data_IF_076720427384
#
_entry.id   IF_076720427384
#
_cell.length_a   1.000
_cell.length_b   1.000
_cell.length_c   1.000
_cell.angle_alpha   90.00
_cell.angle_beta   90.00
_cell.angle_gamma   90.00
#
_symmetry.space_group_name_H-M   'P 1'
#
loop_
_entity.id
_entity.type
_entity.pdbx_description
1 polymer ?
#
# COMPACT_ATOMS: atom_id res chain seq x y z
N UNK A 1 7.17 13.40 -7.15
CA UNK A 1 8.28 12.17 -6.95
C UNK A 1 8.70 12.60 -5.19
N UNK A 2 8.90 11.04 -4.16
CA UNK A 2 9.91 10.95 -3.65
C UNK A 2 11.54 11.80 -3.64
N UNK A 3 12.09 12.51 -3.33
CA UNK A 3 13.35 13.03 -3.74
C UNK A 3 14.28 11.91 -2.99
N UNK A 4 15.23 11.35 -4.21
CA UNK A 4 16.34 10.80 -3.64
C UNK A 4 17.50 11.95 -3.42
N UNK A 5 17.97 12.04 -1.95
CA UNK A 5 18.93 13.12 -1.08
C UNK A 5 20.32 12.43 -1.24
N UNK A 6 21.10 13.60 -1.06
CA UNK A 6 22.13 13.20 -0.82
C UNK A 6 22.78 12.19 0.07
N UNK A 7 23.82 11.28 -0.04
CA UNK A 7 23.91 10.36 0.95
C UNK A 7 25.30 10.67 1.99
N UNK A 8 25.47 10.40 2.63
CA UNK A 8 26.75 11.11 3.49
C UNK A 8 26.93 9.11 3.79
N UNK A 9 28.39 8.80 3.34
CA UNK A 9 29.06 7.93 3.67
C UNK A 9 30.24 8.26 5.20
N UNK A 10 30.09 7.65 5.82
CA UNK A 10 31.33 8.10 7.29
C UNK A 10 32.31 6.77 7.56
N UNK A 11 33.78 7.05 7.64
CA UNK A 11 34.21 5.81 8.21
C UNK A 11 35.12 6.34 9.23
N UNK A 12 34.70 6.75 10.99
CA UNK A 12 35.06 7.15 11.56
C UNK A 12 35.30 8.38 11.23
N UNK A 13 36.04 9.50 10.83
CA UNK A 13 36.34 10.82 11.30
C UNK A 13 36.23 11.37 9.60
N UNK A 14 36.46 10.29 8.60
CA UNK A 14 36.13 10.36 7.38
C UNK A 14 35.10 10.74 6.81
N UNK A 15 34.37 11.72 5.89
CA UNK A 15 32.63 11.55 6.18
C UNK A 15 32.99 11.74 4.23
N UNK A 16 32.06 11.31 3.41
CA UNK A 16 31.86 11.42 2.22
C UNK A 16 30.69 11.44 1.72
N UNK A 17 30.33 13.09 1.13
CA UNK A 17 28.84 13.17 0.40
C UNK A 17 29.17 12.51 -0.84
N UNK A 18 27.81 11.81 -1.45
CA UNK A 18 27.29 11.00 -2.37
C UNK A 18 26.15 11.97 -3.40
N UNK A 19 26.17 12.59 -4.17
CA UNK A 19 25.13 13.76 -5.12
C UNK A 19 23.88 12.39 -5.31
N UNK A 20 22.95 12.64 -5.44
CA UNK A 20 22.01 12.28 -6.35
C UNK A 20 22.14 11.51 -7.41
N UNK A 21 22.62 12.20 -8.20
CA UNK A 21 23.26 11.78 -9.72
C UNK A 21 24.40 10.52 -9.86
N UNK A 22 24.98 10.35 -8.91
CA UNK A 22 26.19 9.70 -8.06
C UNK A 22 25.27 8.20 -8.20
N UNK A 23 24.12 8.85 -7.58
CA UNK A 23 23.63 7.21 -6.50
C UNK A 23 22.50 6.58 -7.79
N UNK A 24 22.22 7.48 -8.78
CA UNK A 24 21.13 7.47 -9.72
C UNK A 24 21.57 7.02 -10.92
N UNK A 25 22.16 7.56 -12.05
CA UNK A 25 22.71 7.75 -13.21
C UNK A 25 23.45 6.37 -13.72
N UNK A 26 23.13 5.49 -14.97
CA UNK A 26 23.78 4.39 -14.99
C UNK A 26 24.95 4.41 -15.23
N UNK A 27 25.55 5.64 -15.85
CA UNK A 27 27.09 6.14 -15.70
C UNK A 27 28.18 5.50 -14.56
N UNK A 28 27.17 6.04 -13.50
CA UNK A 28 27.85 5.81 -11.71
C UNK A 28 27.71 4.53 -10.95
N UNK A 29 26.88 3.44 -11.84
CA UNK A 29 26.38 2.23 -11.08
C UNK A 29 27.52 1.36 -10.74
N UNK A 30 28.36 1.25 -11.69
CA UNK A 30 29.41 0.43 -10.95
C UNK A 30 29.98 1.19 -9.65
N UNK A 31 30.33 2.67 -9.70
CA UNK A 31 31.67 3.34 -8.82
C UNK A 31 30.42 3.02 -7.72
N UNK A 32 28.78 3.55 -7.72
CA UNK A 32 27.60 3.08 -6.55
C UNK A 32 27.76 1.87 -5.78
N UNK A 33 28.08 0.56 -6.67
CA UNK A 33 28.10 -0.27 -6.01
C UNK A 33 29.31 -0.38 -5.13
N UNK A 34 30.65 -0.15 -5.85
CA UNK A 34 31.79 -0.32 -4.96
C UNK A 34 31.64 0.50 -3.53
N UNK A 35 31.13 1.76 -3.61
CA UNK A 35 30.62 2.26 -2.41
C UNK A 35 30.32 1.32 -1.25
N UNK A 36 28.74 1.62 -1.90
CA UNK A 36 27.95 0.33 -1.10
C UNK A 36 28.38 -0.77 -0.45
N UNK A 37 29.03 -1.29 -1.61
CA UNK A 37 29.72 -2.56 -0.98
C UNK A 37 31.12 -2.70 0.31
N UNK A 38 31.78 -1.43 -0.04
CA UNK A 38 32.45 -0.78 0.79
C UNK A 38 32.31 -0.88 2.21
N UNK A 39 31.21 -0.29 1.95
CA UNK A 39 29.98 0.39 3.05
C UNK A 39 29.58 -1.02 3.90
N UNK A 40 29.29 -1.78 3.34
CA UNK A 40 28.35 -3.06 3.64
C UNK A 40 29.84 -3.69 4.63
N UNK A 41 30.37 -4.18 4.11
CA UNK A 41 31.49 -4.94 4.67
C UNK A 41 32.31 -4.15 5.78
N UNK A 42 32.34 -3.15 5.98
CA UNK A 42 32.82 -2.14 7.39
C UNK A 42 31.90 -2.31 8.27
N UNK A 43 32.32 -2.64 9.88
CA UNK A 43 31.96 -2.81 10.86
C UNK A 43 31.75 -1.11 11.08
N UNK A 44 32.58 -0.43 11.22
CA UNK A 44 32.84 1.53 11.49
C UNK A 44 31.58 1.94 10.13
N UNK A 45 31.32 1.64 8.98
CA UNK A 45 30.75 2.01 8.03
C UNK A 45 29.61 2.80 8.70
N UNK A 46 28.87 4.09 8.73
CA UNK A 46 27.79 5.10 9.33
C UNK A 46 27.46 5.85 7.78
N UNK A 47 26.00 5.26 7.10
CA UNK A 47 25.38 5.83 5.85
C UNK A 47 24.09 6.81 6.75
N UNK A 48 24.27 7.90 6.11
CA UNK A 48 22.83 8.75 6.52
C UNK A 48 22.95 9.89 5.45
N UNK A 49 20.96 9.56 5.23
CA UNK A 49 20.55 10.68 4.57
C UNK A 49 20.77 12.27 4.75
N UNK A 50 20.93 12.85 3.77
CA UNK A 50 21.30 14.19 3.77
C UNK A 50 19.76 15.44 3.45
N UNK A 51 18.63 14.61 3.39
CA UNK A 51 17.37 15.00 3.55
C UNK A 51 16.89 16.14 4.86
N UNK A 52 16.54 17.41 4.66
CA UNK A 52 15.40 18.36 5.78
C UNK A 52 15.17 17.50 6.78
N UNK A 53 15.00 16.50 7.21
CA UNK A 53 14.03 15.29 8.54
C UNK A 53 15.12 15.72 9.57
N UNK A 54 14.61 15.35 10.38
CA UNK A 54 15.35 15.29 11.97
C UNK A 54 16.06 14.26 12.24
N UNK A 55 16.61 14.23 13.37
CA UNK A 55 17.66 13.18 13.77
C UNK A 55 18.03 12.44 12.60
N UNK A 56 19.08 11.72 13.30
CA UNK A 56 20.76 11.08 12.68
C UNK A 56 20.29 10.38 11.44
N UNK A 57 19.32 10.06 10.98
CA UNK A 57 18.33 9.47 9.39
C UNK A 57 19.72 8.54 8.90
N UNK A 58 20.02 7.73 10.06
CA UNK A 58 20.79 6.47 9.56
C UNK A 58 20.35 5.55 8.45
N UNK A 59 21.09 4.87 7.49
CA UNK A 59 20.80 4.24 6.26
C UNK A 59 21.56 2.82 6.25
N UNK A 60 20.66 1.49 6.33
CA UNK A 60 21.41 0.51 6.34
C UNK A 60 21.41 0.21 4.99
N UNK A 61 23.21 -0.23 4.67
CA UNK A 61 23.35 -1.01 3.18
C UNK A 61 23.25 -1.98 3.23
N UNK A 62 22.52 -3.04 2.30
CA UNK A 62 22.10 -4.00 2.08
C UNK A 62 22.38 -4.46 0.99
N UNK A 63 22.80 -5.99 0.60
CA UNK A 63 22.75 -6.88 -0.08
C UNK A 63 21.57 -7.24 -1.07
N UNK A 64 21.42 -7.52 -2.13
CA UNK A 64 19.89 -7.91 -2.74
C UNK A 64 20.66 -9.32 -3.96
N UNK A 65 20.49 -10.55 -3.45
CA UNK A 65 20.71 -11.63 -3.70
C UNK A 65 20.28 -11.91 -5.45
N UNK A 66 19.41 -11.92 -5.55
CA UNK A 66 18.75 -12.34 -7.05
C UNK A 66 19.44 -10.89 -8.11
N UNK A 67 19.58 -9.26 -7.77
CA UNK A 67 20.11 -8.79 -8.34
C UNK A 67 21.76 -8.66 -8.47
N UNK A 68 22.16 -8.85 -7.91
CA UNK A 68 23.83 -8.70 -7.65
C UNK A 68 23.70 -7.44 -7.25
N UNK A 69 23.40 -6.65 -6.53
CA UNK A 69 23.03 -5.26 -6.14
C UNK A 69 23.11 -4.53 -4.56
N UNK A 70 23.76 -3.78 -4.21
CA UNK A 70 23.59 -3.49 -3.02
C UNK A 70 22.58 -1.89 -3.27
N UNK A 71 21.77 -1.49 -2.35
CA UNK A 71 20.96 -0.62 -1.60
C UNK A 71 20.66 -0.27 -0.54
N UNK A 72 19.80 1.12 -0.42
CA UNK A 72 19.57 1.30 1.09
C UNK A 72 18.69 1.36 1.97
N UNK A 73 18.23 0.70 2.74
CA UNK A 73 17.27 1.30 3.14
C UNK A 73 17.51 2.04 4.81
N UNK A 74 16.05 2.22 5.45
CA UNK A 74 16.17 2.94 6.39
C UNK A 74 16.11 2.11 7.80
N UNK A 75 16.27 2.52 8.72
CA UNK A 75 16.95 1.61 9.69
C UNK A 75 14.91 1.52 10.37
N UNK A 76 14.44 -0.36 11.21
CA UNK A 76 13.47 0.09 11.59
C UNK A 76 12.78 1.10 12.73
N UNK A 77 11.46 1.59 12.50
CA UNK A 77 10.86 3.00 12.61
C UNK A 77 11.38 4.45 12.69
N UNK A 78 12.50 4.46 11.89
CA UNK A 78 13.23 5.94 11.41
C UNK A 78 12.92 6.54 10.45
N UNK A 79 11.96 5.99 9.86
CA UNK A 79 10.89 6.75 8.79
C UNK A 79 10.25 8.55 8.66
N UNK A 80 9.92 8.41 9.94
CA UNK A 80 9.66 9.82 10.04
C UNK A 80 10.70 10.57 10.56
N UNK A 81 12.01 10.16 10.66
CA UNK A 81 12.80 11.10 10.71
C UNK A 81 13.60 11.57 9.20
N UNK A 82 12.76 11.18 8.32
CA UNK A 82 12.94 11.82 7.23
C UNK A 82 12.38 12.69 6.55
N UNK A 83 12.72 13.94 5.48
CA UNK A 83 11.68 14.81 4.86
C UNK A 83 10.60 14.14 4.69
N UNK A 84 8.99 14.63 4.65
CA UNK A 84 7.91 14.41 3.52
C UNK A 84 8.32 13.52 2.40
N UNK A 85 9.25 15.05 1.64
CA UNK A 85 9.29 14.21 0.52
C UNK A 85 10.54 13.22 -0.14
N UNK A 86 11.48 13.02 1.03
CA UNK A 86 12.79 11.60 1.13
C UNK A 86 11.88 10.63 0.77
N UNK A 87 12.44 10.03 -0.61
CA UNK A 87 12.28 8.36 -0.53
C UNK A 87 12.50 7.46 0.65
N UNK A 88 12.97 7.82 1.84
CA UNK A 88 13.08 7.27 2.71
C UNK A 88 12.29 7.63 4.02
N UNK A 89 11.29 8.58 3.60
CA UNK A 89 10.21 8.72 4.54
C UNK A 89 9.19 7.95 4.65
N UNK A 90 8.68 7.86 5.49
CA UNK A 90 7.14 7.14 5.55
C UNK A 90 6.81 7.42 7.45
N UNK A 91 5.30 7.07 7.69
CA UNK A 91 4.50 7.86 8.79
C UNK A 91 4.52 6.62 9.60
N UNK A 92 4.92 7.21 10.32
CA UNK A 92 5.12 7.00 11.85
C UNK A 92 3.88 6.11 12.34
N UNK A 93 4.28 4.94 13.49
CA UNK A 93 3.12 3.81 13.52
C UNK A 93 1.83 4.69 14.06
N UNK A 94 1.84 5.26 15.12
CA UNK A 94 1.04 6.17 15.66
C UNK A 94 0.13 7.23 14.33
N UNK A 95 0.74 7.40 13.65
CA UNK A 95 0.43 8.19 12.13
C UNK A 95 -0.60 7.10 11.01
N UNK A 96 -0.88 6.11 11.51
CA UNK A 96 -1.03 5.19 10.38
C UNK A 96 -1.90 4.19 11.29
N UNK A 97 -2.49 3.05 10.07
CA UNK A 97 -3.19 1.86 10.94
C UNK A 97 -2.10 0.93 11.50
N UNK A 98 -1.08 0.93 10.80
CA UNK A 98 -0.43 -0.39 11.42
C UNK A 98 0.01 -0.29 12.95
N UNK A 99 -0.48 0.60 13.76
CA UNK A 99 -0.40 0.14 15.29
C UNK A 99 -1.63 -0.39 15.88
N UNK A 100 -2.19 -0.97 14.97
CA UNK A 100 -3.08 -2.35 15.61
C UNK A 100 -2.65 -3.48 15.34
N UNK A 101 -1.83 -3.59 14.96
CA UNK A 101 -0.70 -5.03 14.99
C UNK A 101 0.01 -5.20 16.20
N UNK A 102 -0.05 -6.37 16.67
CA UNK A 102 1.07 -6.55 17.62
C UNK A 102 2.23 -7.04 16.67
N UNK A 103 3.51 -6.04 17.39
CA UNK A 103 4.83 -6.19 17.17
C UNK A 103 5.63 -7.93 16.25
N UNK A 104 4.59 -8.70 16.46
CA UNK A 104 5.15 -10.16 15.60
C UNK A 104 4.12 -10.29 14.57
N UNK A 105 3.52 -9.45 13.79
CA UNK A 105 2.47 -9.43 12.68
C UNK A 105 3.58 -8.75 11.46
N UNK A 106 4.11 -7.47 11.74
CA UNK A 106 4.63 -6.84 10.75
C UNK A 106 6.35 -6.41 11.53
N UNK A 107 7.50 -7.44 11.01
CA UNK A 107 8.41 -7.61 11.58
C UNK A 107 9.89 -7.06 10.14
N UNK A 108 10.47 -6.29 10.78
CA UNK A 108 11.41 -5.78 9.81
C UNK A 108 12.67 -6.95 9.58
N UNK A 109 12.81 -7.51 8.30
CA UNK A 109 13.77 -8.66 8.40
C UNK A 109 15.81 -7.74 7.90
N UNK A 110 16.37 -8.71 8.49
CA UNK A 110 18.05 -8.33 8.22
C UNK A 110 18.36 -8.39 6.57
N UNK A 111 17.22 -8.23 6.08
CA UNK A 111 17.46 -8.04 4.44
C UNK A 111 16.83 -6.98 4.10
N UNK A 112 16.30 -6.29 4.35
CA UNK A 112 15.36 -5.11 4.50
C UNK A 112 13.80 -5.13 3.59
N UNK A 113 13.71 -6.62 3.25
CA UNK A 113 12.44 -6.66 3.59
C UNK A 113 11.23 -6.70 4.78
N UNK A 114 10.22 -7.87 5.18
CA UNK A 114 9.28 -7.41 6.13
C UNK A 114 8.93 -8.93 6.35
N UNK A 115 8.75 -9.50 7.22
CA UNK A 115 8.02 -10.60 7.60
C UNK A 115 6.75 -10.19 7.76
N UNK A 116 5.90 -10.46 7.28
CA UNK A 116 4.31 -10.58 7.33
C UNK A 116 3.66 -12.17 7.59
N UNK A 117 2.35 -11.97 9.67
CA UNK A 117 1.72 -12.58 9.57
C UNK A 117 0.46 -12.71 8.96
N UNK A 118 -0.11 -13.37 7.90
CA UNK A 118 -1.24 -13.26 7.50
C UNK A 118 -2.44 -13.95 8.55
N UNK A 119 -3.25 -13.69 8.39
CA UNK A 119 -4.95 -14.74 9.05
C UNK A 119 -4.78 -15.68 8.23
N UNK A 120 -4.60 -15.47 6.58
CA UNK A 120 -4.76 -16.49 5.91
C UNK A 120 -2.91 -17.58 5.45
N UNK A 121 -3.42 -18.38 5.61
CA UNK A 121 -1.92 -19.40 5.37
C UNK A 121 -1.17 -19.70 3.60
N UNK A 122 -0.44 -19.33 3.28
CA UNK A 122 -0.09 -19.50 1.70
C UNK A 122 0.24 -21.09 1.30
N UNK A 123 0.12 -21.59 2.63
CA UNK A 123 -0.07 -23.44 2.32
C UNK A 123 -1.08 -23.63 2.30
N UNK A 124 -1.67 -25.30 1.34
CA UNK A 124 -2.75 -25.34 1.05
C UNK A 124 -2.29 -26.44 1.97
N UNK A 125 -3.05 -26.62 3.07
CA UNK A 125 -3.48 -27.39 4.27
C UNK A 125 -5.00 -27.69 4.52
N UNK A 126 -5.87 -28.52 4.40
CA UNK A 126 -7.00 -29.45 4.68
C UNK A 126 -7.77 -28.20 5.62
N UNK A 127 -6.97 -27.54 6.27
CA UNK A 127 -7.96 -26.45 6.80
C UNK A 127 -8.24 -25.36 6.02
N UNK A 128 -9.82 -25.61 5.39
CA UNK A 128 -10.82 -24.30 4.98
C UNK A 128 -11.17 -23.17 5.55
N UNK A 129 -10.79 -22.22 4.96
CA UNK A 129 -11.44 -21.08 5.40
C UNK A 129 -13.05 -21.04 5.34
N UNK A 130 -13.29 -20.51 6.73
CA UNK A 130 -14.66 -20.85 6.79
C UNK A 130 -15.95 -19.80 5.70
N UNK A 131 -15.33 -18.68 5.60
CA UNK A 131 -15.99 -17.37 4.76
C UNK A 131 -14.66 -17.22 3.50
N UNK A 132 -15.14 -16.84 2.55
CA UNK A 132 -14.48 -15.89 1.52
C UNK A 132 -14.71 -14.57 1.82
N UNK A 133 -15.18 -14.01 2.42
CA UNK A 133 -15.18 -12.67 2.85
C UNK A 133 -15.01 -12.68 4.86
N UNK A 134 -14.06 -12.72 5.61
CA UNK A 134 -14.01 -12.41 6.96
C UNK A 134 -14.75 -11.22 7.31
N UNK A 135 -15.09 -11.30 8.37
CA UNK A 135 -15.54 -10.15 9.07
C UNK A 135 -14.65 -9.31 9.45
N UNK A 136 -15.49 -7.90 9.53
CA UNK A 136 -14.71 -6.87 9.62
C UNK A 136 -13.77 -6.04 10.74
N UNK A 137 -12.40 -6.54 10.60
CA UNK A 137 -11.26 -6.19 12.13
C UNK A 137 -11.84 -4.97 12.27
N UNK A 138 -12.01 -3.82 11.30
CA UNK A 138 -12.84 -2.94 11.73
C UNK A 138 -13.54 -2.53 12.58
N UNK A 139 -14.37 -2.91 13.21
CA UNK A 139 -15.42 -2.70 13.72
C UNK A 139 -15.24 -3.65 15.53
N UNK A 140 -14.75 -3.90 15.24
CA UNK A 140 -13.72 -4.34 16.65
C UNK A 140 -13.29 -3.34 17.50
N UNK A 141 -14.03 -2.92 19.19
CA UNK A 141 -13.30 -2.13 19.85
C UNK A 141 -11.94 -2.00 19.92
N UNK A 142 -11.82 -0.27 19.62
CA UNK A 142 -10.37 0.22 19.81
C UNK A 142 -9.84 0.21 20.85
N UNK A 143 -8.60 0.09 20.18
CA UNK A 143 -6.76 -0.72 21.21
C UNK A 143 -7.09 -2.06 21.40
N UNK A 144 -7.45 -3.06 20.65
CA UNK A 144 -7.63 -4.38 20.67
C UNK A 144 -6.35 -4.38 19.94
N UNK A 145 -5.40 -5.41 19.34
CA UNK A 145 -3.97 -5.41 18.77
C UNK A 145 -4.45 -6.53 18.02
N UNK A 146 -4.16 -6.83 16.99
CA UNK A 146 -4.89 -7.79 15.91
C UNK A 146 -3.06 -8.49 15.96
N UNK A 147 -3.53 -9.97 16.10
CA UNK A 147 -2.92 -10.67 16.03
C UNK A 147 -2.10 -11.53 14.64
N UNK A 148 -2.87 -10.79 13.57
CA UNK A 148 -2.48 -11.38 12.12
C UNK A 148 -3.28 -10.33 10.87
N UNK A 149 -2.79 -10.00 9.84
CA UNK A 149 -2.96 -9.16 8.73
C UNK A 149 -3.65 -10.03 7.95
N UNK A 150 -5.25 -9.05 7.80
CA UNK A 150 -5.90 -9.37 7.01
C UNK A 150 -5.34 -9.50 5.31
N UNK A 151 -6.34 -10.01 4.33
CA UNK A 151 -6.13 -9.80 2.78
C UNK A 151 -6.11 -8.49 2.23
N UNK A 152 -7.57 -7.43 2.83
CA UNK A 152 -7.35 -6.03 3.13
C UNK A 152 -6.41 -5.48 3.53
N UNK A 153 -5.42 -5.97 4.56
CA UNK A 153 -4.02 -5.05 5.36
C UNK A 153 -2.66 -5.36 4.38
N UNK A 154 -3.29 -6.64 3.84
CA UNK A 154 -2.05 -6.79 3.06
C UNK A 154 -2.14 -6.08 1.71
N UNK A 155 -3.07 -6.06 1.42
CA UNK A 155 -3.21 -4.84 0.04
C UNK A 155 -3.00 -3.68 -0.11
N UNK A 156 -3.64 -3.22 1.31
CA UNK A 156 -3.15 -1.70 1.95
C UNK A 156 -1.49 -1.28 2.05
N UNK A 157 -0.55 -2.37 3.09
CA UNK A 157 0.84 -2.55 3.11
C UNK A 157 1.54 -2.43 1.65
N UNK A 158 1.09 -3.14 0.67
CA UNK A 158 1.48 -3.19 -0.48
C UNK A 158 1.76 -1.94 -1.35
N UNK A 159 0.17 -1.23 -1.27
CA UNK A 159 0.46 0.00 -1.64
C UNK A 159 0.66 0.86 -0.61
N UNK A 160 1.22 1.22 0.18
CA UNK A 160 2.13 1.81 1.31
C UNK A 160 3.40 1.91 0.91
N UNK A 161 4.26 0.80 1.19
CA UNK A 161 5.47 0.10 1.06
C UNK A 161 6.04 0.51 -0.81
N UNK A 162 4.68 0.20 -2.04
CA UNK A 162 5.31 0.95 -3.05
C UNK A 162 4.88 2.09 -3.43
N UNK A 163 4.15 3.38 -2.15
CA UNK A 163 4.62 4.49 -2.51
C UNK A 163 3.19 5.19 -3.24
N UNK A 164 2.30 4.09 -3.21
CA UNK A 164 1.04 4.07 -3.98
C UNK A 164 -0.20 5.33 -3.39
N UNK A 165 -0.03 5.13 -1.81
CA UNK A 165 -1.23 5.72 -0.88
C UNK A 165 0.11 7.77 -0.95
N UNK A 166 0.56 7.71 -2.09
CA UNK A 166 1.04 8.83 -2.30
C UNK A 166 0.95 9.81 -3.68
N UNK A 167 0.68 11.16 -3.45
CA UNK A 167 0.46 12.09 -4.53
C UNK A 167 1.49 13.40 -4.53
N UNK A 168 2.39 13.74 -6.07
CA UNK A 168 3.20 14.78 -6.23
C UNK A 168 2.59 15.06 -7.72
N UNK A 169 1.93 16.24 -7.73
CA UNK A 169 1.42 17.03 -8.84
C UNK A 169 2.16 16.78 -10.32
N UNK A 170 3.75 16.47 -10.02
CA UNK A 170 4.79 16.09 -11.49
C UNK A 170 4.23 14.39 -11.53
N UNK A 171 3.52 13.94 -10.46
CA UNK A 171 2.58 12.72 -11.18
C UNK A 171 1.68 12.57 -12.34
N UNK A 172 1.31 13.98 -12.27
CA UNK A 172 0.25 13.29 -13.14
C UNK A 172 0.23 13.16 -14.94
N UNK A 173 -0.80 12.31 -14.78
CA UNK A 173 -0.90 11.45 -16.30
C UNK A 173 0.71 10.10 -16.34
N UNK A 174 1.09 10.47 -15.43
CA UNK A 174 2.44 9.05 -15.58
C UNK A 174 2.29 7.90 -14.59
N UNK A 175 1.12 7.89 -14.09
CA UNK A 175 0.69 6.90 -13.23
C UNK A 175 -0.40 6.03 -14.13
N UNK A 176 0.12 4.62 -14.28
CA UNK A 176 -0.47 3.58 -15.75
C UNK A 176 -0.28 2.48 -14.80
N UNK A 177 -1.43 1.48 -15.22
CA UNK A 177 -1.69 0.05 -14.30
C UNK A 177 -0.38 -0.52 -14.50
N UNK A 178 0.18 -0.81 -15.84
CA UNK A 178 1.88 -1.34 -15.77
C UNK A 178 2.55 -0.68 -14.70
N UNK A 179 2.50 0.75 -14.47
CA UNK A 179 3.68 0.83 -13.62
C UNK A 179 3.09 0.55 -12.14
N UNK A 180 1.61 0.61 -11.72
CA UNK A 180 1.16 0.39 -10.71
C UNK A 180 1.38 -1.19 -10.32
N UNK A 181 1.39 -1.96 -11.09
CA UNK A 181 1.33 -3.67 -11.28
C UNK A 181 3.29 -3.73 -10.92
N UNK A 182 4.00 -3.26 -11.61
CA UNK A 182 5.07 -3.36 -11.53
C UNK A 182 5.83 -2.89 -9.72
N UNK A 183 5.00 -1.70 -9.18
CA UNK A 183 5.30 -1.39 -7.89
C UNK A 183 4.95 -2.28 -7.09
N UNK A 184 3.88 -2.72 -7.21
CA UNK A 184 3.47 -3.84 -6.47
C UNK A 184 4.36 -5.40 -6.38
N UNK A 185 5.28 -5.61 -7.92
CA UNK A 185 5.50 -6.68 -7.48
C UNK A 185 6.95 -6.58 -7.03
N UNK A 186 7.37 -5.18 -7.21
CA UNK A 186 9.00 -4.96 -6.10
C UNK A 186 8.71 -4.75 -5.09
N UNK A 187 7.33 -4.58 -4.37
CA UNK A 187 6.85 -4.68 -3.06
C UNK A 187 6.94 -5.97 -2.29
N UNK A 188 6.50 -6.74 -3.63
CA UNK A 188 6.29 -8.10 -2.94
C UNK A 188 7.64 -9.21 -2.80
N UNK A 189 8.68 -8.37 -3.47
CA UNK A 189 9.73 -9.02 -3.55
C UNK A 189 10.56 -8.84 -1.99
N UNK A 190 10.03 -7.83 -1.27
CA UNK A 190 10.61 -7.14 0.18
C UNK A 190 9.89 -8.11 0.70
N UNK A 191 8.49 -9.03 0.66
CA UNK A 191 7.82 -9.35 1.71
C UNK A 191 8.18 -10.93 1.90
N UNK A 192 8.07 -11.68 3.34
CA UNK A 192 8.12 -12.93 2.87
C UNK A 192 6.51 -13.17 4.36
N UNK A 193 5.84 -14.39 3.64
CA UNK A 193 4.70 -14.62 4.89
C UNK A 193 5.30 -16.04 5.41
N UNK A 194 5.13 -16.76 5.86
CA UNK A 194 5.27 -17.95 7.11
C UNK A 194 7.31 -18.11 6.43
N UNK A 195 7.88 -17.15 6.17
CA UNK A 195 9.14 -17.65 4.57
C UNK A 195 8.99 -17.59 3.97
N UNK A 196 8.01 -17.92 2.91
CA UNK A 196 7.94 -17.91 1.36
C UNK A 196 8.25 -16.32 1.36
N UNK A 197 8.86 -16.34 -0.05
CA UNK A 197 8.66 -14.95 -0.77
C UNK A 197 8.01 -14.57 -1.11
N UNK A 198 6.25 -13.53 -0.96
CA UNK A 198 5.92 -12.86 -0.99
C UNK A 198 5.53 -12.97 -2.63
N UNK A 199 6.81 -12.38 -3.78
CA UNK A 199 6.52 -12.05 -4.78
C UNK A 199 6.10 -14.22 -5.46
N UNK A 200 6.61 -15.40 -4.70
CA UNK A 200 6.65 -16.47 -5.56
C UNK A 200 4.89 -17.33 -5.38
N UNK A 201 4.14 -16.04 -4.70
CA UNK A 201 2.82 -16.45 -4.81
C UNK A 201 1.89 -15.23 -5.40
N UNK A 202 2.25 -13.90 -5.14
CA UNK A 202 1.50 -12.61 -5.40
C UNK A 202 1.55 -12.61 -7.18
N UNK A 203 0.56 -12.93 -7.98
CA UNK A 203 0.21 -12.54 -9.30
C UNK A 203 -0.56 -11.15 -9.48
N UNK A 204 0.08 -10.06 -10.24
CA UNK A 204 -0.65 -9.08 -10.64
C UNK A 204 -1.28 -9.01 -12.24
N UNK A 205 -2.48 -7.92 -11.91
CA UNK A 205 -2.86 -7.81 -13.38
C UNK A 205 -1.53 -7.37 -14.71
N UNK A 206 -2.15 -7.85 -15.89
CA UNK A 206 -1.21 -7.67 -16.98
C UNK A 206 -1.88 -6.94 -18.42
N UNK A 207 -1.49 -6.62 -18.95
CA UNK A 207 -2.11 -6.21 -20.49
C UNK A 207 -1.43 -7.24 -21.18
N UNK A 208 -1.85 -7.75 -22.79
CA UNK A 208 -1.52 -8.68 -23.58
C UNK A 208 -0.38 -8.49 -23.78
N UNK A 209 0.59 -9.16 -24.28
CA UNK A 209 1.80 -9.25 -25.05
C UNK A 209 2.86 -8.70 -24.11
N UNK A 210 2.66 -8.38 -22.82
CA UNK A 210 3.86 -8.34 -22.02
C UNK A 210 4.16 -9.32 -21.35
N UNK A 211 6.11 -8.79 -21.17
CA UNK A 211 6.23 -10.42 -20.14
C UNK A 211 5.49 -10.49 -18.75
N UNK A 212 4.78 -9.38 -18.22
CA UNK A 212 3.89 -10.30 -16.87
C UNK A 212 3.07 -11.08 -17.51
N UNK A 213 2.59 -11.33 -19.02
CA UNK A 213 1.66 -12.55 -19.30
C UNK A 213 3.00 -13.89 -19.04
N UNK A 214 3.64 -13.65 -19.21
CA UNK A 214 4.47 -15.17 -19.47
C UNK A 214 4.93 -15.38 -17.76
N UNK A 215 5.55 -14.60 -16.70
CA UNK A 215 5.58 -14.63 -15.49
C UNK A 215 4.72 -15.30 -14.85
N UNK A 216 3.30 -14.15 -14.89
CA UNK A 216 2.02 -15.19 -14.41
C UNK A 216 1.04 -16.35 -14.73
N UNK A 217 2.25 -17.36 -16.02
CA UNK A 217 1.67 -17.98 -16.36
C UNK A 217 2.55 -19.24 -15.39
N UNK A 218 3.74 -18.53 -15.53
CA UNK A 218 5.04 -19.61 -14.88
C UNK A 218 4.51 -19.83 -13.25
N UNK A 219 4.23 -18.92 -13.26
CA UNK A 219 3.94 -18.78 -11.32
C UNK A 219 3.09 -19.32 -11.03
N UNK A 220 1.99 -19.94 -11.93
CA UNK A 220 0.14 -20.11 -11.60
C UNK A 220 0.44 -21.84 -12.09
N UNK A 221 1.83 -22.64 -12.81
CA UNK A 221 2.10 -23.69 -13.19
C UNK A 221 3.13 -24.17 -11.74
N UNK A 222 4.02 -23.80 -11.43
CA UNK A 222 4.65 -23.55 -10.15
C UNK A 222 3.91 -24.04 -8.57
N UNK A 223 3.15 -22.57 -8.58
CA UNK A 223 2.47 -22.95 -7.27
C UNK A 223 1.14 -23.86 -7.85
N UNK A 224 0.66 -23.89 -8.73
CA UNK A 224 -0.24 -25.76 -8.54
C UNK A 224 0.69 -26.86 -9.06
N UNK A 225 1.51 -26.79 -9.11
CA UNK A 225 2.69 -27.92 -8.81
C UNK A 225 2.94 -28.59 -7.11
N UNK A 226 3.21 -27.07 -6.66
CA UNK A 226 3.35 -27.46 -5.25
C UNK A 226 2.76 -27.47 -4.03
N UNK A 227 1.48 -27.53 -5.11
CA UNK A 227 -0.48 -27.16 -3.92
C UNK A 227 -0.24 -25.89 -3.29
N UNK A 228 0.15 -24.75 -2.95
CA UNK A 228 0.19 -23.85 -2.63
C UNK A 228 -0.82 -22.63 -3.29
N UNK A 229 -1.00 -22.07 -2.41
CA UNK A 229 -2.27 -20.72 -2.68
C UNK A 229 -1.50 -19.94 -3.41
N UNK A 230 -2.28 -19.02 -4.88
CA UNK A 230 -2.17 -18.01 -5.31
C UNK A 230 -2.64 -17.07 -4.89
N UNK A 231 -2.11 -15.75 -4.60
CA UNK A 231 -2.67 -14.35 -4.47
C UNK A 231 -2.73 -13.18 -5.58
N UNK A 232 -4.49 -12.79 -5.97
CA UNK A 232 -4.34 -12.61 -7.19
C UNK A 232 -4.49 -10.74 -6.56
N UNK A 233 -3.72 -9.91 -7.34
CA UNK A 233 -4.30 -8.35 -7.01
C UNK A 233 -4.58 -7.77 -8.82
N UNK A 234 -5.84 -7.62 -8.79
CA UNK A 234 -6.25 -6.84 -10.18
C UNK A 234 -7.38 -6.08 -9.85
N UNK A 235 -7.14 -4.97 -11.11
CA UNK A 235 -8.51 -4.05 -11.26
C UNK A 235 -9.84 -4.99 -11.65
N UNK A 236 -11.03 -4.52 -11.16
CA UNK A 236 -12.44 -4.80 -11.91
C UNK A 236 -11.92 -4.01 -12.87
N UNK A 237 -12.82 -4.71 -14.26
CA UNK A 237 -13.59 -4.27 -14.93
C UNK A 237 -14.53 -2.85 -14.77
N UNK A 238 -14.71 -2.07 -15.55
CA UNK A 238 -15.92 -1.38 -15.58
C UNK A 238 -17.52 -2.09 -15.38
N UNK A 239 -18.11 -1.30 -14.52
CA UNK A 239 -19.56 -2.05 -14.69
C UNK A 239 -20.10 -1.86 -15.92
N UNK A 240 -20.71 -2.78 -15.84
CA UNK A 240 -21.68 -3.21 -17.00
C UNK A 240 -22.99 -3.93 -16.51
N UNK A 241 -24.22 -3.53 -16.23
CA UNK A 241 -25.34 -4.67 -15.83
C UNK A 241 -26.01 -6.10 -16.59
N UNK A 242 -25.61 -5.48 -17.97
CA UNK A 242 -25.84 -6.57 -18.80
C UNK A 242 -25.21 -8.07 -18.08
N UNK A 243 -23.52 -7.79 -18.16
CA UNK A 243 -22.57 -8.46 -18.08
C UNK A 243 -22.31 -8.88 -16.43
N UNK A 244 -22.90 -7.78 -15.78
CA UNK A 244 -22.13 -8.31 -14.26
C UNK A 244 -23.46 -8.14 -13.25
N UNK A 245 -24.00 -9.81 -13.17
CA UNK A 245 -25.01 -9.53 -12.52
C UNK A 245 -24.76 -10.30 -11.11
N UNK A 246 -25.23 -10.77 -9.96
CA UNK A 246 -24.85 -11.36 -8.99
C UNK A 246 -25.09 -13.02 -9.41
N UNK A 247 -25.50 -13.29 -10.39
CA UNK A 247 -25.48 -14.68 -10.96
C UNK A 247 -24.06 -15.04 -11.68
N UNK A 248 -22.87 -13.67 -11.52
CA UNK A 248 -21.10 -14.12 -12.52
C UNK A 248 -21.10 -14.79 -11.52
N UNK A 249 -20.53 -16.16 -12.21
CA UNK A 249 -19.50 -17.26 -11.79
C UNK A 249 -18.21 -16.85 -11.46
N UNK A 250 -17.88 -15.62 -12.02
CA UNK A 250 -16.44 -14.91 -11.82
C UNK A 250 -16.22 -13.52 -11.26
N UNK A 251 -15.12 -13.34 -10.96
CA UNK A 251 -15.05 -11.86 -10.44
C UNK A 251 -14.87 -11.21 -12.08
N UNK A 252 -15.26 -10.03 -12.23
CA UNK A 252 -15.05 -9.55 -13.35
C UNK A 252 -13.73 -8.60 -13.38
N UNK A 253 -12.10 -8.94 -13.94
CA UNK A 253 -11.33 -8.53 -13.99
C UNK A 253 -10.66 -7.77 -15.25
N UNK A 254 -9.72 -6.74 -15.30
CA UNK A 254 -9.68 -6.20 -16.50
C UNK A 254 -8.64 -6.34 -17.31
N UNK A 255 -7.27 -6.54 -16.24
CA UNK A 255 -6.30 -6.94 -16.46
C UNK A 255 -5.74 -8.48 -16.26
N UNK A 256 -6.28 -9.20 -17.60
CA UNK A 256 -6.85 -10.43 -16.87
C UNK A 256 -5.89 -11.55 -17.84
N UNK A 257 -4.72 -10.93 -18.59
CA UNK A 257 -3.96 -11.66 -19.10
C UNK A 257 -2.77 -12.41 -18.27
N UNK A 258 -2.91 -14.00 -18.65
CA UNK A 258 -2.10 -14.53 -17.40
C UNK A 258 -2.80 -15.02 -16.40
N UNK A 259 -4.14 -14.30 -15.87
CA UNK A 259 -3.96 -14.31 -14.81
C UNK A 259 -5.07 -15.06 -14.99
N UNK A 260 -5.22 -16.32 -13.59
CA UNK A 260 -6.45 -17.55 -13.43
C UNK A 260 -7.93 -16.54 -13.27
N UNK A 261 -8.44 -17.34 -13.88
CA UNK A 261 -10.22 -16.60 -13.57
C UNK A 261 -10.57 -17.08 -11.83
N UNK A 262 -10.51 -15.71 -11.43
CA UNK A 262 -11.33 -15.54 -9.94
C UNK A 262 -12.74 -16.73 -9.94
N UNK A 263 -12.86 -17.67 -9.46
CA UNK A 263 -14.55 -17.93 -9.15
C UNK A 263 -15.78 -17.35 -8.09
N UNK A 264 -16.21 -17.22 -8.35
CA UNK A 264 -17.48 -16.66 -8.00
C UNK A 264 -18.89 -17.59 -7.77
N UNK A 265 -19.65 -17.77 -6.61
CA UNK A 265 -20.86 -18.04 -6.78
C UNK A 265 -21.49 -17.05 -6.38
N UNK A 266 -23.10 -16.83 -6.40
CA UNK A 266 -24.60 -16.34 -5.32
C UNK A 266 -24.29 -15.75 -3.79
N UNK A 267 -23.97 -16.92 -3.05
CA UNK A 267 -23.60 -16.74 -2.39
C UNK A 267 -22.07 -15.82 -1.71
N UNK A 268 -20.88 -16.14 -2.64
CA UNK A 268 -20.06 -14.97 -2.70
C UNK A 268 -20.46 -13.86 -2.57
N UNK A 269 -20.94 -13.42 -3.67
CA UNK A 269 -20.90 -11.77 -4.05
C UNK A 269 -21.99 -11.04 -3.06
N UNK A 270 -22.85 -12.57 -2.42
CA UNK A 270 -24.09 -11.37 -0.87
C UNK A 270 -22.80 -11.13 0.00
N UNK A 271 -21.67 -12.44 0.31
CA UNK A 271 -21.25 -12.07 1.55
C UNK A 271 -20.13 -10.23 0.92
N UNK A 272 -19.49 -10.32 -0.26
CA UNK A 272 -18.79 -9.23 -0.82
C UNK A 272 -19.68 -7.81 -0.84
N UNK A 273 -20.96 -8.00 -1.13
CA UNK A 273 -22.01 -6.37 -1.18
C UNK A 273 -21.84 -6.75 0.09
N UNK A 274 -22.41 -7.38 1.09
CA UNK A 274 -22.68 -6.67 2.68
C UNK A 274 -21.45 -6.25 2.88
N UNK A 275 -20.41 -7.35 3.05
CA UNK A 275 -18.79 -6.38 3.47
C UNK A 275 -18.38 -5.11 3.20
N UNK A 276 -18.75 -5.08 1.61
CA UNK A 276 -18.41 -3.97 0.94
C UNK A 276 -18.96 -3.42 0.36
N UNK A 277 -20.08 -2.60 0.73
CA UNK A 277 -21.14 -2.09 0.14
C UNK A 277 -20.37 -0.46 -0.60
N UNK A 278 -19.54 0.29 0.09
CA UNK A 278 -19.32 1.29 -0.51
C UNK A 278 -18.28 1.48 -1.68
N UNK A 279 -16.97 0.00 -1.59
CA UNK A 279 -16.88 -0.48 -2.69
C UNK A 279 -17.54 -0.71 -3.82
N UNK A 280 -18.51 -1.68 -3.91
CA UNK A 280 -19.23 -2.03 -4.60
C UNK A 280 -20.28 -1.02 -5.14
N UNK A 281 -20.84 0.36 -4.35
CA UNK A 281 -21.44 1.33 -4.79
C UNK A 281 -20.70 2.05 -5.96
N UNK A 282 -19.28 2.36 -5.37
CA UNK A 282 -18.64 3.08 -6.16
C UNK A 282 -18.05 2.17 -7.77
N UNK A 283 -18.04 0.56 -7.33
CA UNK A 283 -17.83 0.25 -9.00
C UNK A 283 -18.78 0.40 -9.90
N UNK A 284 -20.20 0.06 -9.59
CA UNK A 284 -21.44 0.33 -9.92
C UNK A 284 -21.20 1.43 -10.57
N UNK A 285 -21.49 2.79 -9.81
CA UNK A 285 -20.90 3.92 -9.93
C UNK A 285 -20.30 4.00 -11.24
N UNK A 286 -19.50 3.40 -11.67
CA UNK A 286 -17.98 3.50 -12.68
C UNK A 286 -16.82 4.14 -12.06
N UNK A 287 -16.89 3.99 -10.49
CA UNK A 287 -15.65 4.17 -10.34
C UNK A 287 -14.31 2.76 -10.80
N UNK A 288 -13.09 3.01 -10.37
CA UNK A 288 -12.15 2.19 -10.22
C UNK A 288 -12.51 1.65 -8.70
N UNK A 289 -11.85 0.16 -8.79
CA UNK A 289 -11.80 -0.65 -7.89
C UNK A 289 -10.70 -1.59 -7.90
N UNK A 290 -9.83 -2.09 -6.74
CA UNK A 290 -8.95 -2.98 -6.90
C UNK A 290 -9.38 -4.02 -5.49
N UNK A 291 -9.17 -5.42 -6.04
CA UNK A 291 -9.46 -6.63 -5.75
C UNK A 291 -8.12 -7.36 -5.01
N UNK A 292 -8.45 -7.61 -4.00
CA UNK A 292 -7.15 -9.12 -3.88
C UNK A 292 -7.96 -10.44 -3.54
N UNK A 293 -7.69 -10.95 -4.24
CA UNK A 293 -7.97 -12.92 -4.29
C UNK A 293 -6.63 -13.87 -3.32
N UNK A 294 -6.98 -14.20 -2.51
CA UNK A 294 -6.43 -15.63 -2.26
C UNK A 294 -7.04 -17.30 -2.59
N UNK A 295 -6.37 -18.12 -2.89
CA UNK A 295 -7.54 -19.33 -3.29
C UNK A 295 -6.46 -20.45 -3.81
N UNK A 296 -7.02 -21.12 -3.73
CA UNK A 296 -6.39 -23.23 -4.26
C UNK A 296 -6.30 -22.75 -5.90
N UNK A 297 -5.25 -23.04 -6.71
CA UNK A 297 -5.87 -23.55 -7.71
C UNK A 297 -6.08 -24.56 -8.40
N UNK A 298 -6.70 -24.80 -10.00
CA UNK A 298 -6.79 -25.58 -10.21
C UNK A 298 -6.79 -25.15 -11.99
N UNK A 299 -6.80 -26.29 -12.77
CA UNK A 299 -7.29 -26.09 -14.37
C UNK A 299 -8.43 -26.44 -14.52
N UNK A 300 -8.75 -25.78 -15.98
CA UNK A 300 -10.05 -26.60 -16.82
C UNK A 300 -9.85 -27.29 -17.31
N UNK A 301 -10.56 -28.70 -17.30
CA UNK A 301 -10.49 -29.16 -17.79
C UNK A 301 -10.44 -29.20 -19.44
N UNK A 302 -9.51 -29.99 -20.20
CA UNK A 302 -8.95 -29.34 -21.60
C UNK A 302 -8.86 -28.01 -22.27
N UNK A 303 -8.58 -27.10 -21.15
CA UNK A 303 -8.26 -26.16 -21.59
C UNK A 303 -7.03 -25.75 -21.00
N UNK A 304 -6.58 -24.80 -21.94
CA UNK A 304 -4.81 -24.20 -20.96
C UNK A 304 -5.16 -22.65 -20.00
N UNK A 305 -6.17 -22.93 -19.27
CA UNK A 305 -6.63 -21.87 -18.54
C UNK A 305 -6.83 -22.60 -16.99
N UNK A 306 -6.08 -21.69 -16.00
CA UNK A 306 -6.24 -21.55 -14.64
C UNK A 306 -7.20 -21.11 -13.84
N UNK A 307 -7.88 -21.48 -12.62
CA UNK A 307 -8.86 -20.88 -12.03
C UNK A 307 -8.39 -20.96 -10.71
N UNK A 308 -9.08 -19.59 -9.74
CA UNK A 308 -8.52 -19.60 -8.29
C UNK A 308 -9.78 -20.04 -7.93
N UNK A 309 -9.90 -21.39 -6.29
CA UNK A 309 -10.85 -21.31 -6.05
C UNK A 309 -10.96 -20.45 -5.27
N UNK A 310 -11.26 -19.28 -4.83
CA UNK A 310 -11.10 -18.34 -4.03
C UNK A 310 -11.76 -18.83 -2.49
N UNK A 311 -10.66 -18.22 -1.34
CA UNK A 311 -10.65 -18.73 -0.16
C UNK A 311 -10.99 -17.29 0.87
N UNK A 312 -10.15 -16.35 0.20
CA UNK A 312 -10.68 -14.73 0.40
C UNK A 312 -10.37 -14.45 -0.68
N UNK A 313 -11.54 -12.74 -0.16
CA UNK A 313 -11.26 -11.61 -1.37
C UNK A 313 -11.34 -10.49 -0.46
N UNK A 314 -10.99 -9.33 -0.93
CA UNK A 314 -11.09 -8.50 -0.50
C UNK A 314 -11.28 -7.11 -1.67
N UNK A 315 -11.97 -5.92 -1.33
CA UNK A 315 -12.02 -4.75 -1.90
C UNK A 315 -11.53 -3.61 -1.52
N UNK A 316 -11.10 -2.87 -2.21
CA UNK A 316 -10.51 -1.46 -1.90
C UNK A 316 -10.28 -0.34 -3.23
N UNK A 317 -11.65 0.74 -2.51
CA UNK A 317 -11.67 2.00 -3.66
C UNK A 317 -10.46 2.86 -4.13
N UNK A 318 -10.15 2.96 -5.45
CA UNK A 318 -9.21 4.09 -5.72
C UNK A 318 -9.98 4.91 -6.60
N UNK A 319 -8.53 6.05 -6.86
CA UNK A 319 -9.43 7.50 -7.75
C UNK A 319 -8.88 7.17 -9.03
N UNK A 320 -8.69 8.06 -9.86
CA UNK A 320 -8.15 7.88 -11.43
C UNK A 320 -6.10 7.17 -11.16
N UNK A 321 -5.84 7.95 -10.04
CA UNK A 321 -4.29 8.59 -9.69
C UNK A 321 -4.13 7.54 -8.66
N UNK A 322 -4.78 5.92 -8.68
CA UNK A 322 -4.52 4.94 -7.87
C UNK A 322 -4.48 5.05 -6.37
N UNK A 323 -4.71 6.29 -5.66
CA UNK A 323 -4.84 6.91 -4.30
C UNK A 323 -6.22 5.81 -3.88
N UNK A 324 -5.54 5.43 -2.83
CA UNK A 324 -6.93 4.68 -1.66
C UNK A 324 -7.75 5.65 -0.97
N UNK A 325 -9.63 5.31 -1.14
CA UNK A 325 -9.95 6.01 -0.77
C UNK A 325 -11.22 4.73 0.17
N UNK A 326 -11.72 5.46 1.24
CA UNK A 326 -12.73 4.40 2.49
C UNK A 326 -14.08 4.93 2.43
N UNK A 327 -14.00 5.88 1.50
CA UNK A 327 -15.53 6.85 1.08
C UNK A 327 -15.56 7.57 -0.18
N UNK A 328 -16.99 7.60 -0.77
CA UNK A 328 -17.20 8.67 -2.03
C UNK A 328 -16.51 10.26 -0.83
N UNK A 329 -16.91 10.83 -0.08
CA UNK A 329 -16.04 11.64 0.37
C UNK A 329 -14.75 11.80 0.35
N UNK A 330 -13.94 11.17 0.71
CA UNK A 330 -12.62 10.86 0.41
C UNK A 330 -12.08 11.25 -1.34
N UNK A 331 -12.99 10.38 -1.89
CA UNK A 331 -12.74 10.73 -3.18
C UNK A 331 -13.01 11.88 -3.85
N UNK A 332 -14.21 12.53 -3.17
CA UNK A 332 -14.52 13.51 -3.54
C UNK A 332 -13.12 14.90 -2.68
N UNK A 333 -12.68 14.87 -1.83
CA UNK A 333 -11.48 15.44 -1.57
C UNK A 333 -9.99 15.13 -1.89
N UNK A 334 -10.02 13.90 -2.82
CA UNK A 334 -8.78 13.24 -3.60
C UNK A 334 -9.10 14.31 -4.74
N UNK A 335 -9.85 14.62 -5.68
CA UNK A 335 -10.51 15.08 -6.53
C UNK A 335 -10.29 16.75 -6.25
N UNK A 336 -10.50 17.38 -5.26
CA UNK A 336 -9.88 18.60 -4.80
C UNK A 336 -8.82 18.77 -4.25
N UNK A 337 -8.07 18.13 -3.77
CA UNK A 337 -6.81 17.70 -3.57
C UNK A 337 -5.47 17.77 -4.96
N UNK A 338 -6.20 17.12 -6.02
CA UNK A 338 -5.58 17.25 -7.30
C UNK A 338 -5.84 18.59 -7.87
N UNK A 339 -6.96 18.85 -8.32
CA UNK A 339 -7.26 20.27 -8.44
C UNK A 339 -6.83 21.09 -8.14
N UNK A 340 -6.23 21.17 -6.93
CA UNK A 340 -5.53 22.33 -5.95
C UNK A 340 -4.15 21.74 -6.11
N UNK A 341 -3.73 20.88 -7.01
CA UNK A 341 -2.39 20.58 -7.39
C UNK A 341 -1.12 20.57 -5.98
N UNK A 342 -1.49 19.73 -5.26
CA UNK A 342 -1.10 19.34 -3.79
C UNK A 342 -0.34 17.78 -3.79
N UNK A 343 0.65 18.47 -2.85
CA UNK A 343 1.71 17.53 -2.49
C UNK A 343 1.04 16.62 -1.51
N UNK A 344 0.83 14.87 -1.08
CA UNK A 344 -0.37 14.78 0.35
C UNK A 344 0.58 13.19 0.04
N UNK A 345 0.42 12.46 1.25
CA UNK A 345 -0.17 11.18 1.81
C UNK A 345 -1.51 10.88 2.10
N UNK A 346 -2.36 9.41 1.63
CA UNK A 346 -3.21 9.17 2.29
C UNK A 346 -2.43 7.63 3.04
N UNK A 347 -2.44 8.18 4.53
CA UNK A 347 -2.66 7.44 5.56
C UNK A 347 -3.36 6.05 5.53
N UNK A 348 -2.90 4.72 5.55
CA UNK A 348 -4.12 3.68 5.14
C UNK A 348 -4.23 3.14 6.70
N UNK A 349 -5.72 2.17 7.01
CA UNK A 349 -6.33 1.84 7.76
C UNK A 349 -6.01 0.53 8.76
N UNK A 350 -5.20 -0.29 7.59
CA UNK A 350 -5.44 -1.85 7.63
C UNK A 350 -6.40 -2.45 8.52
N UNK A 351 -6.27 -3.24 9.44
CA UNK A 351 -7.42 -3.49 9.96
C UNK A 351 -7.43 -3.15 11.33
N UNK A 352 -7.19 -1.67 11.61
CA UNK A 352 -7.25 -0.73 12.81
C UNK A 352 -8.91 -0.37 13.21
N UNK A 353 -8.96 -0.37 13.91
CA UNK A 353 -10.50 0.08 14.16
C UNK A 353 -10.82 1.19 13.50
N UNK A 354 -12.10 1.30 13.44
CA UNK A 354 -13.05 2.32 13.34
C UNK A 354 -13.19 3.95 14.41
N UNK A 355 -12.93 3.24 15.30
CA UNK A 355 -12.45 3.93 16.43
C UNK A 355 -10.89 4.88 16.51
N UNK A 356 -9.56 4.40 15.63
CA UNK A 356 -8.59 4.56 15.65
C UNK A 356 -8.23 5.74 14.92
N UNK A 357 -7.75 6.48 16.06
CA UNK A 357 -7.90 8.10 15.07
C UNK A 357 -6.80 8.66 14.30
N UNK A 358 -6.47 8.46 12.71
CA UNK A 358 -5.19 9.28 11.86
C UNK A 358 -6.19 9.83 11.09
N UNK A 359 -5.09 10.82 10.30
CA UNK A 359 -5.65 11.83 9.24
C UNK A 359 -6.14 10.83 7.86
N UNK A 360 -7.01 11.16 7.21
CA UNK A 360 -7.73 10.72 5.71
C UNK A 360 -6.57 11.58 5.11
N UNK A 361 -5.72 12.69 5.39
CA UNK A 361 -5.08 12.61 4.02
C UNK A 361 -3.82 13.80 4.61
N UNK A 362 -2.81 13.94 4.49
CA UNK A 362 -1.88 14.72 5.04
C UNK A 362 -1.01 15.41 3.80
N UNK A 363 -0.70 16.66 4.33
CA UNK A 363 -0.29 17.67 2.86
C UNK A 363 1.52 17.58 3.08
N UNK A 364 2.22 17.48 1.93
CA UNK A 364 3.52 17.27 2.06
C UNK A 364 4.37 18.93 1.97
N UNK A 365 3.60 19.57 1.43
CA UNK A 365 3.92 21.03 0.66
C UNK A 365 3.69 21.90 1.42
N UNK A 366 3.60 22.09 2.55
CA UNK A 366 3.10 23.07 3.46
C UNK A 366 4.19 24.09 4.54
N UNK A 367 5.73 23.45 4.35
CA UNK A 367 6.46 24.04 4.87
C UNK A 367 7.39 24.19 5.65
N UNK A 368 7.24 22.94 6.43
CA UNK A 368 7.63 22.56 7.55
C UNK A 368 7.93 21.45 7.79
N UNK A 369 8.67 20.72 8.91
CA UNK A 369 9.04 19.46 9.34
C UNK A 369 7.92 18.78 9.67
N UNK A 370 6.56 19.02 9.88
CA UNK A 370 5.12 18.24 10.17
C UNK A 370 4.05 18.46 9.02
N UNK A 371 3.79 17.25 8.37
CA UNK A 371 3.05 16.96 7.77
C UNK A 371 1.57 18.00 8.21
N UNK A 372 0.94 18.54 7.33
CA UNK A 372 -0.88 19.35 7.72
C UNK A 372 -1.90 18.55 7.53
N UNK A 373 -2.67 17.66 8.55
CA UNK A 373 -3.56 16.87 8.13
C UNK A 373 -4.84 17.77 7.94
N UNK A 374 -5.53 16.43 7.11
CA UNK A 374 -7.05 16.47 7.15
C UNK A 374 -7.91 15.25 7.57
N UNK A 375 -8.76 15.86 7.98
CA UNK A 375 -9.70 15.40 8.63
C UNK A 375 -11.24 14.90 7.28
N UNK A 376 -11.57 14.21 6.90
CA UNK A 376 -13.18 14.12 6.37
C UNK A 376 -14.33 12.99 6.90
N UNK A 377 -14.80 14.68 7.45
CA UNK A 377 -16.45 14.01 8.24
C UNK A 377 -17.53 14.01 7.43
N UNK A 378 -17.49 12.53 6.79
CA UNK A 378 -18.86 12.32 6.32
C UNK A 378 -19.77 11.26 6.57
N UNK A 379 -20.18 10.89 8.25
CA UNK A 379 -21.46 10.42 8.88
C UNK A 379 -22.31 11.37 9.20
N UNK A 380 -23.29 11.29 9.36
CA UNK A 380 -24.39 12.08 10.29
C UNK A 380 -25.17 11.53 11.50
N UNK A 381 -24.62 10.15 11.71
CA UNK A 381 -24.88 9.16 12.83
C UNK A 381 -24.67 10.13 14.25
N UNK A 382 -25.57 9.80 15.15
CA UNK A 382 -25.36 10.57 16.62
C UNK A 382 -23.92 10.19 17.27
N UNK A 383 -23.60 8.91 16.99
CA UNK A 383 -22.36 8.43 17.76
C UNK A 383 -21.25 9.10 16.56
N UNK A 384 -21.53 9.76 15.40
CA UNK A 384 -20.34 10.07 14.74
C UNK A 384 -20.66 11.87 15.48
N UNK A 385 -20.95 12.44 15.82
CA UNK A 385 -21.08 13.88 16.22
C UNK A 385 -20.16 13.94 17.76
N UNK A 386 -20.37 12.49 18.58
CA UNK A 386 -19.42 12.74 19.84
C UNK A 386 -17.77 11.93 19.51
N UNK A 387 -18.12 11.47 18.32
CA UNK A 387 -16.73 11.31 17.67
C UNK A 387 -15.73 12.53 16.92
N UNK A 388 -16.30 12.90 16.11
CA UNK A 388 -16.16 14.40 15.77
C UNK A 388 -15.51 15.49 16.93
N UNK A 389 -16.52 15.47 18.00
CA UNK A 389 -15.53 16.40 19.03
C UNK A 389 -14.21 15.81 19.88
N UNK A 390 -14.04 14.92 19.64
CA UNK A 390 -13.13 13.57 19.98
C UNK A 390 -11.88 13.99 19.17
N UNK A 391 -12.13 13.79 17.74
CA UNK A 391 -11.18 13.58 17.29
C UNK A 391 -10.85 15.22 16.62
N UNK A 392 -11.57 16.65 16.98
CA UNK A 392 -11.42 17.75 17.03
C UNK A 392 -10.56 17.98 17.94
N UNK A 393 -10.38 17.55 19.13
CA UNK A 393 -10.01 18.13 20.32
C UNK A 393 -8.74 17.73 20.15
N UNK A 394 -8.75 15.96 20.09
CA UNK A 394 -6.89 15.50 19.06
C UNK A 394 -6.50 16.21 18.15
N UNK A 395 -6.97 16.91 17.28
CA UNK A 395 -6.25 17.34 16.23
C UNK A 395 -5.48 18.58 16.61
N UNK A 396 -6.50 19.42 17.62
CA UNK A 396 -6.23 20.92 18.66
C UNK A 396 -5.03 20.55 19.47
N UNK A 397 -5.18 19.37 20.12
CA UNK A 397 -3.65 19.01 20.80
C UNK A 397 -2.73 19.02 20.34
N UNK A 398 -2.71 18.26 19.30
CA UNK A 398 -1.48 17.55 18.48
C UNK A 398 -0.85 18.45 17.28
N UNK A 399 -1.29 19.32 16.61
CA UNK A 399 -1.09 20.49 15.76
C UNK A 399 -1.57 21.76 16.04
N UNK A 400 -2.16 22.04 16.94
CA UNK A 400 -3.03 23.61 17.21
C UNK A 400 -3.76 23.65 16.38
N UNK A 401 -4.77 24.87 16.39
CA UNK A 401 -6.27 24.96 16.05
C UNK A 401 -5.65 25.14 14.15
N UNK A 402 -4.87 25.74 14.05
CA UNK A 402 -4.35 25.95 12.56
C UNK A 402 -3.94 24.80 12.24
N UNK A 403 -3.08 23.86 13.09
CA UNK A 403 -2.02 23.30 11.99
C UNK A 403 -2.80 21.60 11.25
N UNK A 404 -4.21 21.72 10.87
CA UNK A 404 -5.00 21.06 10.63
C UNK A 404 -6.16 21.57 10.25
N UNK A 405 -7.24 20.77 8.26
CA UNK A 405 -8.44 21.17 8.75
C UNK A 405 -9.10 20.42 8.66
N UNK A 406 -10.59 20.25 7.99
CA UNK A 406 -11.74 19.32 8.05
C UNK A 406 -12.57 19.93 7.36
N UNK A 407 -13.44 18.67 6.78
CA UNK A 407 -14.81 18.88 5.56
C UNK A 407 -15.80 17.91 6.76
N UNK A 408 -16.91 19.22 6.48
CA UNK A 408 -18.05 18.35 7.14
C UNK A 408 -18.99 18.32 5.74
N UNK A 409 -18.84 16.35 5.00
CA UNK A 409 -19.71 16.37 4.45
C UNK A 409 -21.02 15.77 4.57
N UNK A 410 -21.84 15.94 3.49
CA UNK A 410 -22.30 17.03 2.30
C UNK A 410 -22.11 18.09 2.55
N UNK A 411 -22.47 18.89 3.69
CA UNK A 411 -23.00 20.13 4.34
C UNK A 411 -22.01 21.37 4.79
N UNK A 412 -20.92 21.38 4.35
CA UNK A 412 -20.20 21.81 4.63
C UNK A 412 -19.03 22.20 3.09
N UNK A 413 -18.28 23.78 2.87
CA UNK A 413 -17.42 24.04 2.00
C UNK A 413 -16.41 23.27 2.57
N UNK A 414 -15.72 22.69 1.40
CA UNK A 414 -14.27 22.18 1.46
C UNK A 414 -12.92 23.28 1.96
N UNK A 415 -12.01 22.68 3.10
CA UNK A 415 -11.49 24.14 3.15
C UNK A 415 -10.27 23.97 2.51
N UNK A 416 -10.67 25.75 3.19
CA UNK A 416 -9.30 26.46 2.95
C UNK A 416 -8.06 25.75 3.16
N UNK A 417 -7.08 25.01 2.36
CA UNK A 417 -5.98 24.96 2.13
C UNK A 417 -4.31 25.94 2.67
N UNK A 418 -3.72 25.58 3.53
CA UNK A 418 -2.72 26.41 3.88
C UNK A 418 -1.97 26.67 2.56
N UNK A 419 -1.06 28.22 2.47
CA UNK A 419 0.01 27.57 1.33
C UNK A 419 0.58 27.20 0.52
N UNK A 420 1.33 26.56 -0.43
CA UNK A 420 2.05 25.63 -0.60
C UNK A 420 3.65 26.22 -0.54
N UNK A 421 4.46 25.54 -0.22
CA UNK A 421 5.92 26.25 -0.24
C UNK A 421 6.14 25.38 -1.26
N UNK A 422 6.69 26.42 -2.40
CA UNK A 422 7.19 25.80 -2.96
C UNK A 422 8.80 24.66 -3.19
N UNK A 423 9.45 23.35 -3.41
CA UNK A 423 9.78 22.36 -3.32
C UNK A 423 10.90 22.82 -4.53
#
# INVERSE_FOLDING_TARGET
>A
MSTVSDVIVSYGVDSKRYSRDFQTKEEFKKSWYAVLSRAHASVDAKVSCSCKGKGPKLLAVKYHTAGDTYFLARYPNTGSQHSPDCIFFTLDKDNSGLKCYTQSVVKDLKDGGYGIRLDVALASSDSQSTSIVPPDNRNTPGGVSQNSMSLLGLLQFLWDDSGLNRWYPKMAGKRNPAKVFNLLTSSAEKIKVASLPLSSHLLVGAYPSTPQVARNIKMTEEVLINKERLICVNALSKYNPEKHSNESKRLPLKYFSGVPVVLMNTEDWTLLEKRFPTEIANWRAGGNVICIAIGDLGQFKGKDAYYLKTLQLALMTVDDNWIPADSSYELTMLNYLHKQERSFIKPLRYDASNNDVFPDFCLTDTGGHELFPIEVFGMESASYLARKAIKESYYNERYGKNGWASWVAPAGPLPQLPTKTRS
#
